data_IF_309936848384
#
_entry.id   IF_309936848384
#
_cell.length_a   1.000
_cell.length_b   1.000
_cell.length_c   1.000
_cell.angle_alpha   90.00
_cell.angle_beta   90.00
_cell.angle_gamma   90.00
#
_symmetry.space_group_name_H-M   'P 1'
#
loop_
_entity.id
_entity.type
_entity.pdbx_description
1 polymer ?
#
# COMPACT_ATOMS: atom_id res chain seq x y z
N UNK A 1 17.15 18.90 1.22
CA UNK A 1 15.56 19.66 2.20
C UNK A 1 15.55 18.69 3.28
N UNK A 2 14.22 19.25 4.18
CA UNK A 2 14.12 18.68 5.34
C UNK A 2 13.00 17.10 4.92
N UNK A 3 13.42 16.05 5.15
CA UNK A 3 12.45 15.07 5.17
C UNK A 3 10.96 15.51 5.08
N UNK A 4 10.09 15.02 4.57
CA UNK A 4 8.35 15.37 4.44
C UNK A 4 7.73 14.16 5.71
N UNK A 5 7.16 15.24 6.62
CA UNK A 5 6.85 14.13 7.67
C UNK A 5 4.51 13.85 6.75
N UNK A 6 4.84 12.16 7.34
CA UNK A 6 3.93 11.72 6.04
C UNK A 6 3.13 11.24 6.96
N UNK A 7 2.02 11.24 7.39
CA UNK A 7 0.88 10.54 8.70
C UNK A 7 0.35 9.22 7.53
N UNK A 8 0.67 7.91 8.15
CA UNK A 8 -0.01 6.97 7.23
C UNK A 8 -1.05 6.30 8.28
N UNK A 9 -2.39 6.12 7.81
CA UNK A 9 -3.24 5.71 8.30
C UNK A 9 -3.67 4.39 8.00
N UNK A 10 -3.48 3.53 8.22
CA UNK A 10 -3.49 1.79 7.82
C UNK A 10 -3.55 1.02 9.16
N UNK A 11 -3.17 -0.29 8.42
CA UNK A 11 -3.14 -1.63 9.07
C UNK A 11 -1.80 -2.26 9.18
N UNK A 12 -2.13 -2.62 10.75
CA UNK A 12 -0.73 -3.42 11.07
C UNK A 12 -0.83 -5.15 11.36
N UNK A 13 -0.46 -6.00 10.45
CA UNK A 13 -0.84 -7.19 10.56
C UNK A 13 0.53 -8.04 11.09
N UNK A 14 0.30 -9.13 11.70
CA UNK A 14 1.20 -10.61 11.44
C UNK A 14 0.82 -11.48 10.54
N UNK A 15 1.48 -11.88 9.58
CA UNK A 15 1.09 -12.26 8.24
C UNK A 15 1.52 -13.93 8.69
N UNK A 16 0.85 -14.97 8.54
CA UNK A 16 1.04 -16.07 8.96
C UNK A 16 1.17 -16.58 7.28
N UNK A 17 2.44 -16.68 6.76
CA UNK A 17 2.83 -17.11 5.60
C UNK A 17 3.84 -18.54 5.71
N UNK A 18 2.11 -19.62 4.53
CA UNK A 18 2.61 -21.22 4.40
C UNK A 18 3.08 -21.36 3.08
N UNK A 19 3.87 -22.27 2.50
CA UNK A 19 4.47 -22.79 1.69
C UNK A 19 3.55 -24.36 1.43
N UNK A 20 3.29 -24.59 0.63
CA UNK A 20 2.28 -26.17 0.67
C UNK A 20 2.86 -26.20 -0.79
N UNK A 21 2.06 -27.58 -1.16
CA UNK A 21 2.01 -28.24 -2.59
C UNK A 21 0.80 -27.68 -2.67
N UNK A 22 -0.28 -27.89 -2.41
CA UNK A 22 -1.79 -27.62 -2.58
C UNK A 22 -2.55 -27.20 -0.96
N UNK A 23 -3.52 -25.98 -1.85
CA UNK A 23 -4.57 -25.64 -0.35
C UNK A 23 -5.48 -27.26 -0.55
N UNK A 24 -5.42 -27.78 0.97
CA UNK A 24 -6.60 -28.65 1.44
C UNK A 24 -7.68 -28.92 0.58
N UNK A 25 -8.79 -29.87 0.19
CA UNK A 25 -9.58 -30.14 -0.22
C UNK A 25 -10.72 -30.34 1.08
N UNK A 26 -12.04 -29.53 1.14
CA UNK A 26 -12.90 -30.19 2.30
C UNK A 26 -12.90 -31.06 2.87
N UNK A 27 -12.31 -31.15 4.16
CA UNK A 27 -12.56 -32.63 4.44
C UNK A 27 -10.86 -33.96 4.46
N UNK A 28 -9.95 -32.76 3.78
CA UNK A 28 -8.52 -33.35 3.66
C UNK A 28 -7.96 -32.74 4.81
N UNK A 29 -6.96 -33.62 5.20
CA UNK A 29 -5.98 -33.24 6.55
C UNK A 29 -4.45 -33.87 5.39
N UNK A 30 -3.56 -32.43 5.07
CA UNK A 30 -2.55 -32.64 4.49
C UNK A 30 -0.98 -32.57 5.57
N UNK A 31 -0.18 -33.21 5.49
CA UNK A 31 1.00 -32.53 6.09
C UNK A 31 1.75 -32.61 4.96
N UNK A 32 2.54 -31.11 5.38
CA UNK A 32 3.05 -30.84 4.24
C UNK A 32 4.69 -29.60 4.91
N UNK A 33 5.72 -29.90 4.34
CA UNK A 33 6.69 -29.67 4.98
C UNK A 33 7.14 -28.60 4.57
N UNK A 34 6.49 -27.95 3.53
CA UNK A 34 7.08 -26.47 2.80
C UNK A 34 7.30 -25.57 3.68
N UNK A 35 7.27 -25.45 4.78
CA UNK A 35 7.25 -24.40 5.66
C UNK A 35 6.45 -23.20 6.11
N UNK A 36 6.70 -22.91 7.20
CA UNK A 36 4.93 -21.59 8.08
C UNK A 36 6.34 -20.60 8.64
N UNK A 37 6.06 -19.63 8.50
CA UNK A 37 6.85 -18.09 8.59
C UNK A 37 5.54 -17.14 9.16
N UNK A 38 5.91 -16.62 10.78
CA UNK A 38 5.14 -14.91 11.07
C UNK A 38 5.86 -14.22 10.39
N UNK A 39 5.36 -13.05 9.75
CA UNK A 39 6.19 -12.45 8.54
C UNK A 39 5.27 -10.43 8.72
N UNK A 40 5.92 -9.93 9.70
CA UNK A 40 5.49 -8.09 9.61
C UNK A 40 4.56 -7.99 8.20
N UNK A 41 3.54 -7.89 8.25
CA UNK A 41 2.77 -7.38 7.30
C UNK A 41 1.25 -6.01 7.77
N UNK A 42 0.70 -5.98 6.88
CA UNK A 42 -0.71 -5.24 6.73
C UNK A 42 -0.06 -4.27 5.64
N UNK A 43 -0.80 -3.34 4.97
CA UNK A 43 -0.74 -2.83 3.53
C UNK A 43 -0.05 -1.07 4.15
N UNK A 44 -0.92 -0.76 5.37
CA UNK A 44 -0.48 0.13 6.07
C UNK A 44 0.65 0.28 6.71
N UNK A 45 1.49 -0.90 7.40
CA UNK A 45 2.55 -0.66 7.68
C UNK A 45 3.77 -0.88 6.37
N UNK A 46 3.39 -1.81 5.50
CA UNK A 46 4.37 -2.06 4.70
C UNK A 46 4.26 -1.01 3.52
N UNK A 47 3.90 0.16 3.68
CA UNK A 47 3.77 1.57 3.55
C UNK A 47 4.83 2.55 4.01
N UNK A 48 4.05 2.39 5.14
CA UNK A 48 5.50 2.78 6.63
C UNK A 48 6.18 2.79 6.29
N UNK A 49 7.14 1.56 6.26
CA UNK A 49 8.73 1.06 5.89
C UNK A 49 9.29 1.83 5.02
N UNK A 50 7.94 1.27 3.56
CA UNK A 50 8.16 1.76 2.63
C UNK A 50 8.62 3.16 2.33
N UNK A 51 7.83 3.81 2.82
CA UNK A 51 8.43 5.92 3.22
C UNK A 51 9.47 6.12 3.87
N UNK A 52 9.60 5.17 4.92
CA UNK A 52 10.85 5.68 5.81
C UNK A 52 11.93 5.14 4.91
N UNK A 53 12.30 4.31 4.27
CA UNK A 53 13.28 3.74 3.32
C UNK A 53 13.44 4.44 2.53
N UNK A 54 13.16 5.33 1.89
CA UNK A 54 12.46 6.22 1.02
C UNK A 54 12.83 7.62 1.52
N UNK A 55 12.86 7.54 2.60
CA UNK A 55 13.85 9.39 3.30
C UNK A 55 12.47 10.19 3.84
N UNK A 56 11.37 9.53 4.31
CA UNK A 56 10.31 10.24 4.72
C UNK A 56 10.19 9.99 6.16
N UNK A 57 10.17 11.45 7.01
CA UNK A 57 9.89 11.52 8.00
C UNK A 57 8.52 10.44 8.57
N UNK A 58 8.48 9.14 8.51
CA UNK A 58 7.45 8.53 8.62
C UNK A 58 6.25 8.33 10.19
N UNK A 59 5.09 8.91 10.50
CA UNK A 59 4.21 8.33 11.66
C UNK A 59 3.35 7.64 10.81
N UNK A 60 3.18 6.78 12.55
CA UNK A 60 2.33 5.58 11.83
C UNK A 60 0.89 5.24 12.53
N UNK A 61 -0.40 5.81 11.81
CA UNK A 61 -1.47 5.21 12.92
C UNK A 61 -2.11 4.41 12.49
N UNK A 62 -1.95 3.56 13.56
CA UNK A 62 -2.90 1.80 13.47
C UNK A 62 -2.65 1.15 14.60
N UNK A 63 -3.35 0.19 14.56
CA UNK A 63 -3.77 -0.25 16.06
C UNK A 63 -3.65 -1.77 15.90
N UNK A 64 -3.10 -2.22 16.81
CA UNK A 64 -2.45 -3.90 17.31
C UNK A 64 -2.63 -4.09 18.16
N UNK A 65 -3.07 -5.41 18.56
CA UNK A 65 -3.69 -6.04 19.90
C UNK A 65 -2.17 -5.75 21.09
N UNK A 66 -3.19 -6.55 22.46
CA UNK A 66 -1.87 -6.67 23.62
C UNK A 66 -1.21 -7.61 23.74
N UNK A 67 -1.07 -8.42 22.11
CA UNK A 67 -0.63 -9.90 22.22
C UNK A 67 0.72 -9.71 21.71
N UNK A 68 1.27 -11.08 21.61
CA UNK A 68 2.96 -10.93 21.22
C UNK A 68 3.21 -11.07 19.73
N UNK A 69 2.25 -10.78 18.90
CA UNK A 69 2.18 -10.19 17.61
C UNK A 69 1.87 -8.72 17.47
N UNK A 70 1.41 -7.99 18.16
CA UNK A 70 1.56 -6.76 18.64
C UNK A 70 3.12 -6.28 19.30
N UNK A 71 3.44 -6.98 20.20
CA UNK A 71 4.67 -6.27 20.82
C UNK A 71 6.00 -6.07 19.35
N UNK A 72 5.95 -7.47 18.84
CA UNK A 72 6.66 -8.09 17.66
C UNK A 72 6.96 -6.89 16.74
N UNK A 73 5.51 -6.57 16.15
CA UNK A 73 4.96 -5.68 15.18
C UNK A 73 5.72 -4.20 15.66
N UNK A 74 5.29 -3.82 16.93
CA UNK A 74 6.02 -2.17 17.62
C UNK A 74 7.28 -2.34 17.53
N UNK A 75 8.05 -3.58 18.44
CA UNK A 75 9.82 -3.29 18.16
C UNK A 75 10.32 -2.98 16.81
N UNK A 76 9.48 -3.87 15.51
CA UNK A 76 10.01 -4.66 14.33
C UNK A 76 9.59 -2.68 13.83
N UNK A 77 8.59 -2.16 13.93
CA UNK A 77 8.78 -0.86 13.20
C UNK A 77 9.37 0.45 13.87
N UNK A 78 9.86 0.49 15.34
CA UNK A 78 10.79 1.05 15.79
C UNK A 78 11.90 0.71 14.91
N UNK A 79 12.83 -0.30 14.94
CA UNK A 79 13.98 -0.84 14.34
C UNK A 79 14.14 -0.24 12.88
N UNK A 80 12.81 0.19 11.82
CA UNK A 80 13.36 0.95 11.09
C UNK A 80 13.33 2.30 10.98
N UNK A 81 13.32 2.68 12.34
CA UNK A 81 13.34 4.76 12.52
C UNK A 81 11.36 5.03 12.13
N UNK A 82 10.49 4.39 12.16
CA UNK A 82 9.22 4.58 12.04
C UNK A 82 8.78 5.18 13.71
N UNK A 83 8.10 6.79 13.43
CA UNK A 83 7.42 6.76 14.27
C UNK A 83 6.45 5.98 15.15
N UNK A 84 6.20 5.35 16.26
CA UNK A 84 4.86 4.83 16.70
C UNK A 84 4.41 5.52 17.93
N UNK A 85 4.08 6.77 18.09
CA UNK A 85 4.00 7.72 18.75
C UNK A 85 2.27 7.00 18.70
N UNK A 86 1.54 7.13 17.72
CA UNK A 86 0.19 6.72 17.19
C UNK A 86 0.01 5.18 16.75
N UNK A 87 1.28 4.45 17.52
CA UNK A 87 0.30 2.81 17.00
C UNK A 87 -0.20 2.75 18.68
N UNK A 88 -1.50 2.70 18.34
CA UNK A 88 -2.45 2.17 19.58
C UNK A 88 -2.40 0.44 20.02
N UNK A 89 -2.59 0.23 21.20
CA UNK A 89 -2.66 -0.81 21.75
C UNK A 89 -4.60 -1.37 22.25
N UNK A 90 -5.04 -2.12 21.62
CA UNK A 90 -6.51 -2.76 21.55
C UNK A 90 -6.02 -4.10 22.73
N UNK A 91 -6.72 -3.85 24.01
CA UNK A 91 -6.55 -4.61 25.07
C UNK A 91 -7.94 -5.87 24.83
N UNK A 92 -8.64 -5.97 23.98
CA UNK A 92 -9.74 -6.41 23.92
C UNK A 92 -10.02 -7.60 22.43
N UNK A 93 -8.96 -6.85 21.36
CA UNK A 93 -8.87 -7.94 20.32
C UNK A 93 -7.36 -8.22 19.56
N UNK A 94 -7.78 -9.35 19.67
CA UNK A 94 -5.67 -9.45 18.94
C UNK A 94 -5.24 -8.99 17.78
N UNK A 95 -3.89 -8.91 17.51
CA UNK A 95 -3.42 -7.85 16.17
C UNK A 95 -3.97 -8.75 14.84
N UNK A 96 -4.31 -8.18 14.17
CA UNK A 96 -4.42 -8.21 12.57
C UNK A 96 -3.81 -9.15 12.30
N UNK A 97 -4.23 -9.82 11.35
CA UNK A 97 -3.76 -11.78 11.04
C UNK A 97 -4.08 -11.71 9.47
N UNK A 98 -3.02 -12.10 8.53
CA UNK A 98 -3.33 -12.66 7.54
C UNK A 98 -2.66 -14.15 7.30
N UNK A 99 -3.48 -14.83 6.77
CA UNK A 99 -2.94 -16.54 6.59
C UNK A 99 -2.99 -16.59 4.88
N UNK A 100 -1.54 -16.56 4.62
CA UNK A 100 -0.89 -16.00 3.33
C UNK A 100 -0.74 -18.09 2.72
N UNK A 101 -1.46 -18.49 1.84
CA UNK A 101 -1.49 -19.91 1.54
C UNK A 101 -0.75 -19.52 -0.11
N UNK A 102 0.42 -20.18 0.31
CA UNK A 102 1.18 -20.41 -1.34
C UNK A 102 1.45 -21.85 -1.78
N UNK A 103 0.90 -21.89 -2.75
CA UNK A 103 1.03 -22.93 -3.39
C UNK A 103 2.16 -23.17 -4.41
N UNK A 104 2.68 -24.61 -4.60
CA UNK A 104 3.97 -24.91 -5.40
C UNK A 104 3.56 -24.27 -6.76
N UNK A 105 2.97 -24.05 -7.69
CA UNK A 105 1.94 -23.92 -8.77
C UNK A 105 2.37 -22.32 -9.09
N UNK A 106 2.68 -21.61 -7.94
CA UNK A 106 2.58 -19.88 -7.74
C UNK A 106 1.62 -19.32 -7.05
N UNK A 107 0.48 -20.37 -7.18
CA UNK A 107 -0.70 -19.63 -6.88
C UNK A 107 -0.70 -19.11 -5.32
N UNK A 108 -1.60 -18.06 -5.04
CA UNK A 108 -1.73 -17.95 -3.19
C UNK A 108 -3.04 -17.53 -3.20
N UNK A 109 -3.42 -17.88 -2.18
CA UNK A 109 -4.91 -17.71 -1.41
C UNK A 109 -4.59 -17.00 -0.13
N UNK A 110 -5.46 -15.44 0.21
CA UNK A 110 -5.35 -14.98 1.52
C UNK A 110 -6.43 -14.22 2.04
N UNK A 111 -6.24 -15.07 3.73
CA UNK A 111 -8.18 -14.76 4.39
C UNK A 111 -6.85 -13.52 5.17
N UNK A 112 -7.55 -12.59 5.42
CA UNK A 112 -7.45 -11.27 6.38
C UNK A 112 -8.80 -11.27 7.34
N UNK A 113 -8.07 -11.52 8.65
CA UNK A 113 -8.42 -11.04 10.00
C UNK A 113 -8.50 -10.11 10.68
N UNK A 114 -9.17 -9.10 10.45
CA UNK A 114 -8.86 -7.39 10.74
C UNK A 114 -8.10 -7.29 12.53
N UNK A 115 -8.56 -8.52 13.45
CA UNK A 115 -8.60 -7.54 14.61
C UNK A 115 -8.50 -6.81 15.04
N UNK A 116 -7.25 -6.01 15.74
CA UNK A 116 -7.17 -4.86 16.58
C UNK A 116 -7.78 -3.58 15.22
N UNK A 117 -7.37 -3.75 14.32
CA UNK A 117 -7.14 -2.56 12.53
C UNK A 117 -8.93 -2.24 12.51
N UNK A 118 -9.62 -3.42 13.12
CA UNK A 118 -11.08 -2.86 12.84
C UNK A 118 -11.79 -2.39 13.77
N UNK A 119 -10.63 -1.66 14.98
CA UNK A 119 -10.94 -0.75 16.08
C UNK A 119 -10.29 0.14 15.72
N UNK A 120 -9.39 0.65 15.16
CA UNK A 120 -9.00 2.11 15.00
C UNK A 120 -10.33 3.20 14.70
N UNK A 121 -10.50 4.29 16.08
CA UNK A 121 -11.50 5.23 15.83
C UNK A 121 -10.95 6.31 15.49
N UNK A 122 -11.85 7.23 15.41
CA UNK A 122 -12.00 9.06 14.91
C UNK A 122 -11.19 9.69 15.92
N UNK A 123 -11.02 9.14 17.24
CA UNK A 123 -10.36 9.95 18.26
C UNK A 123 -8.42 9.67 17.66
N UNK A 124 -8.34 8.28 18.16
CA UNK A 124 -6.74 7.90 17.34
C UNK A 124 -6.19 8.97 15.96
N UNK A 125 -7.35 8.90 15.26
CA UNK A 125 -7.42 9.94 13.78
C UNK A 125 -6.56 11.43 14.11
N UNK A 126 -7.45 11.77 15.32
CA UNK A 126 -7.44 13.46 15.66
C UNK A 126 -6.13 13.46 16.18
N UNK A 127 -5.46 12.40 17.51
CA UNK A 127 -4.64 12.19 17.69
C UNK A 127 -3.11 12.38 16.95
N UNK A 128 -3.32 11.58 16.05
CA UNK A 128 -2.33 11.17 14.60
C UNK A 128 -2.10 12.17 13.77
N UNK A 129 -3.00 13.33 13.89
CA UNK A 129 -2.93 14.94 12.88
C UNK A 129 -2.19 15.93 14.16
N UNK A 130 -2.06 15.66 15.41
CA UNK A 130 -0.86 16.48 16.33
C UNK A 130 0.19 16.38 15.74
N UNK A 131 0.73 15.36 14.97
CA UNK A 131 2.37 15.54 14.19
C UNK A 131 2.09 16.53 13.35
N UNK A 132 1.13 16.77 12.79
CA UNK A 132 0.98 18.27 11.99
C UNK A 132 1.46 17.53 10.33
N UNK A 133 1.37 16.85 9.86
CA UNK A 133 1.64 16.21 8.58
C UNK A 133 1.69 17.02 7.56
N UNK A 134 2.79 16.91 6.44
CA UNK A 134 3.08 17.63 5.38
C UNK A 134 2.22 16.85 4.36
N UNK A 135 1.48 15.39 4.18
CA UNK A 135 0.72 14.56 3.62
C UNK A 135 -0.10 13.25 4.47
N UNK A 136 -0.61 12.96 4.35
CA UNK A 136 -1.65 12.19 4.27
C UNK A 136 -1.27 10.33 3.19
N UNK A 137 -1.23 9.53 3.90
CA UNK A 137 -0.96 8.61 3.03
C UNK A 137 -1.82 7.57 3.91
N UNK A 138 -2.83 6.71 2.97
CA UNK A 138 -4.14 6.13 3.13
C UNK A 138 -4.60 4.90 2.62
N UNK A 139 -4.52 3.96 3.12
CA UNK A 139 -4.89 2.96 2.66
C UNK A 139 -6.43 2.08 3.37
N UNK A 140 -6.76 1.20 2.44
CA UNK A 140 -8.14 0.92 2.88
C UNK A 140 -8.88 -0.10 3.66
N UNK A 141 -7.37 -0.90 4.26
CA UNK A 141 -7.25 -2.77 4.96
C UNK A 141 -7.55 -1.93 6.24
N UNK A 142 -8.38 -1.00 6.83
CA UNK A 142 -9.11 -0.42 7.92
C UNK A 142 -10.52 0.10 7.55
N UNK A 143 -11.48 0.04 8.24
CA UNK A 143 -12.72 0.58 8.43
C UNK A 143 -13.06 1.83 7.64
N UNK A 144 -13.61 1.49 6.63
CA UNK A 144 -13.87 2.58 5.26
C UNK A 144 -14.62 3.93 6.08
N UNK A 145 -15.18 3.85 6.74
CA UNK A 145 -15.24 5.09 7.64
C UNK A 145 -14.57 5.90 8.18
N UNK A 146 -13.73 4.89 8.91
CA UNK A 146 -12.52 5.61 9.85
C UNK A 146 -11.52 6.22 8.77
N UNK A 147 -11.36 5.53 7.63
CA UNK A 147 -10.24 6.43 6.31
C UNK A 147 -11.07 7.21 5.66
N UNK A 148 -12.59 7.52 6.17
CA UNK A 148 -12.66 8.63 5.06
C UNK A 148 -12.86 9.71 5.95
N UNK A 149 -12.84 9.82 7.33
CA UNK A 149 -12.88 10.56 8.67
C UNK A 149 -10.84 10.80 8.95
N UNK A 150 -10.27 10.71 8.59
CA UNK A 150 -8.93 10.82 8.27
C UNK A 150 -8.98 11.57 6.87
N UNK A 151 -9.14 11.39 5.69
CA UNK A 151 -9.72 11.71 4.86
C UNK A 151 -9.94 13.27 4.58
N UNK A 152 -11.30 13.58 5.51
CA UNK A 152 -12.01 14.28 5.73
C UNK A 152 -11.54 15.53 6.45
N UNK A 153 -10.07 15.11 7.83
CA UNK A 153 -9.61 15.74 8.72
C UNK A 153 -8.23 16.54 7.90
N UNK A 154 -7.54 15.74 7.08
CA UNK A 154 -6.65 16.48 6.31
C UNK A 154 -6.89 17.34 5.01
N UNK A 155 -8.34 16.53 4.24
CA UNK A 155 -8.63 18.16 3.43
C UNK A 155 -9.17 19.49 4.17
N UNK A 156 -9.83 19.26 5.51
CA UNK A 156 -10.13 20.30 6.32
C UNK A 156 -8.59 21.26 6.69
N UNK A 157 -7.27 20.96 7.13
CA UNK A 157 -6.15 21.45 6.90
C UNK A 157 -5.97 21.43 5.56
N UNK A 158 -5.89 21.31 4.68
CA UNK A 158 -5.25 21.51 3.13
C UNK A 158 -4.02 20.27 3.03
N UNK A 159 -4.34 19.83 3.74
CA UNK A 159 -3.04 18.43 3.93
C UNK A 159 -3.55 17.54 2.77
N UNK A 160 -1.96 17.24 1.62
CA UNK A 160 -2.63 16.69 0.33
C UNK A 160 -2.72 15.31 1.00
N UNK A 161 -3.63 14.52 0.23
CA UNK A 161 -4.10 13.22 0.59
C UNK A 161 -3.48 11.65 -0.81
N UNK A 162 -3.22 10.80 -0.56
CA UNK A 162 -2.45 10.24 -1.51
C UNK A 162 -3.14 8.35 -0.59
N UNK A 163 -3.74 8.23 -1.85
CA UNK A 163 -4.73 7.12 -1.56
C UNK A 163 -4.04 5.61 -2.09
N UNK A 164 -3.64 4.74 -1.88
CA UNK A 164 -3.57 3.43 -1.75
C UNK A 164 -4.95 2.39 -1.88
N UNK A 165 -5.20 2.14 -2.66
CA UNK A 165 -6.79 2.03 -2.90
C UNK A 165 -6.79 0.40 -2.71
N UNK A 166 -6.35 0.14 -1.85
CA UNK A 166 -6.00 -1.65 -1.43
C UNK A 166 -7.03 -1.59 0.02
N UNK A 167 -7.60 -2.30 0.34
CA UNK A 167 -8.25 -3.42 -0.56
C UNK A 167 -9.29 -2.96 -0.85
N UNK A 168 -9.64 -3.50 -2.52
CA UNK A 168 -11.40 -2.26 -2.85
C UNK A 168 -12.16 -3.19 -2.31
N UNK A 169 -13.39 -2.61 -1.70
CA UNK A 169 -14.54 -2.77 -1.38
C UNK A 169 -15.70 -2.54 -2.41
N UNK A 170 -16.34 -2.94 -2.84
CA UNK A 170 -17.58 -3.13 -4.14
C UNK A 170 -17.87 -1.86 -3.56
N UNK A 171 -18.66 -2.03 -2.56
CA UNK A 171 -19.71 -1.00 -2.06
C UNK A 171 -19.39 0.23 -1.81
N UNK A 172 -17.48 0.45 -1.49
CA UNK A 172 -17.19 1.30 -0.81
C UNK A 172 -17.96 2.86 -1.46
N UNK A 173 -17.87 4.03 -0.85
CA UNK A 173 -18.87 5.25 -1.10
C UNK A 173 -17.50 5.89 -1.45
N UNK A 174 -16.77 5.67 -2.81
CA UNK A 174 -15.81 6.18 -3.34
C UNK A 174 -16.43 7.75 -3.01
N UNK A 175 -17.27 8.52 -3.49
CA UNK A 175 -17.87 9.54 -3.96
C UNK A 175 -17.86 10.23 -2.88
N UNK A 176 -17.95 9.69 -1.50
CA UNK A 176 -17.60 10.66 -0.10
C UNK A 176 -16.45 11.27 0.47
N UNK A 177 -15.65 10.71 -0.48
CA UNK A 177 -13.97 10.92 -0.19
C UNK A 177 -13.99 12.85 -0.82
N UNK A 178 -13.10 13.15 -0.03
CA UNK A 178 -12.80 14.36 -0.32
C UNK A 178 -11.94 14.56 -1.75
N UNK A 179 -11.55 15.95 -2.30
CA UNK A 179 -10.25 15.56 -2.97
C UNK A 179 -9.40 14.95 -2.47
N UNK A 180 -8.57 14.24 -3.41
CA UNK A 180 -7.62 13.40 -3.17
C UNK A 180 -6.27 14.04 -4.45
N UNK A 181 -5.02 14.67 -4.11
CA UNK A 181 -3.73 14.55 -5.09
C UNK A 181 -3.75 12.53 -5.70
N UNK A 182 -3.68 11.76 -5.53
CA UNK A 182 -3.24 10.90 -6.10
C UNK A 182 -4.20 9.53 -5.86
N UNK A 183 -4.49 9.02 -6.72
CA UNK A 183 -5.84 7.58 -6.42
C UNK A 183 -4.84 6.85 -6.94
N UNK A 184 -4.50 5.66 -6.46
CA UNK A 184 -3.94 4.35 -6.63
C UNK A 184 -4.14 3.24 -6.44
N UNK A 185 -5.32 2.59 -7.95
CA UNK A 185 -5.66 0.97 -7.75
C UNK A 185 -4.54 0.22 -8.65
N UNK A 186 -4.63 -0.61 -8.51
CA UNK A 186 -4.56 -2.01 -9.32
C UNK A 186 -5.49 -2.17 -10.24
N UNK A 187 -4.80 -3.44 -11.10
CA UNK A 187 -6.23 -4.35 -11.60
C UNK A 187 -6.80 -4.57 -11.66
N UNK A 188 -6.91 -5.55 -10.45
CA UNK A 188 -8.27 -6.09 -9.76
C UNK A 188 -8.49 -4.82 -9.13
N UNK A 189 -8.57 -4.09 -8.42
CA UNK A 189 -9.02 -3.08 -7.40
C UNK A 189 -9.77 -1.79 -8.81
N UNK A 190 -9.20 -1.92 -9.45
CA UNK A 190 -9.85 -1.13 -10.71
C UNK A 190 -10.81 -1.82 -10.98
N UNK A 191 -11.00 -3.36 -11.48
CA UNK A 191 -11.92 -3.84 -11.52
C UNK A 191 -13.33 -3.98 -10.80
N UNK A 192 -12.62 -4.15 -9.57
CA UNK A 192 -13.95 -4.10 -8.27
C UNK A 192 -14.66 -3.00 -8.58
N UNK A 193 -14.18 -2.11 -8.50
CA UNK A 193 -14.77 -0.61 -8.40
C UNK A 193 -15.30 0.17 -9.70
N UNK A 194 -14.40 -0.49 -10.80
CA UNK A 194 -15.25 -0.10 -12.03
C UNK A 194 -16.06 -1.29 -12.94
N UNK A 195 -16.19 -2.53 -12.80
CA UNK A 195 -16.48 -3.45 -13.67
C UNK A 195 -15.35 -3.71 -14.95
N UNK A 196 -14.27 -2.88 -14.81
CA UNK A 196 -13.79 -2.88 -16.04
C UNK A 196 -12.36 -3.51 -15.63
N UNK A 197 -11.70 -4.15 -16.14
CA UNK A 197 -10.40 -4.63 -16.09
C UNK A 197 -9.13 -4.36 -17.03
N UNK A 198 -8.54 -3.36 -16.71
CA UNK A 198 -7.37 -2.32 -17.35
C UNK A 198 -6.33 -3.50 -17.81
N UNK A 199 -6.42 -4.03 -18.91
CA UNK A 199 -5.72 -5.21 -19.38
C UNK A 199 -4.57 -4.67 -20.69
N UNK A 200 -5.14 -3.11 -21.26
CA UNK A 200 -4.57 -2.33 -22.55
C UNK A 200 -5.09 -0.75 -21.89
N UNK A 201 -4.32 -0.18 -23.18
CA UNK A 201 -4.37 1.25 -22.69
C UNK A 201 -6.26 2.14 -23.04
N UNK A 202 -6.51 1.27 -23.93
CA UNK A 202 -7.94 2.08 -23.95
C UNK A 202 -9.37 1.01 -22.90
N UNK A 203 -8.84 0.22 -22.49
CA UNK A 203 -9.23 -0.69 -21.31
C UNK A 203 -9.14 0.30 -19.89
N UNK A 204 -7.80 0.70 -19.65
CA UNK A 204 -7.36 1.24 -18.71
C UNK A 204 -7.96 2.53 -18.97
N UNK A 205 -8.10 3.49 -20.25
CA UNK A 205 -8.63 4.81 -19.97
C UNK A 205 -10.22 5.16 -19.58
N UNK A 206 -10.66 3.60 -20.54
CA UNK A 206 -12.17 3.91 -19.98
C UNK A 206 -12.56 3.27 -18.38
N UNK A 207 -11.64 2.47 -17.67
CA UNK A 207 -11.55 2.65 -16.07
C UNK A 207 -10.85 3.72 -15.41
N UNK A 208 -10.22 4.70 -16.02
CA UNK A 208 -9.53 5.86 -15.14
C UNK A 208 -10.78 6.56 -15.28
N UNK A 209 -11.82 6.57 -16.63
CA UNK A 209 -13.06 7.63 -16.89
C UNK A 209 -13.64 7.32 -15.51
N UNK A 210 -14.42 6.06 -15.42
CA UNK A 210 -15.09 5.60 -14.50
C UNK A 210 -14.96 5.55 -13.16
N UNK A 211 -13.68 5.80 -12.63
CA UNK A 211 -12.72 6.59 -11.53
C UNK A 211 -13.07 7.61 -11.21
N UNK A 212 -12.96 8.35 -12.40
CA UNK A 212 -12.68 9.92 -12.02
C UNK A 212 -14.21 10.55 -11.73
N UNK A 213 -15.47 9.56 -12.17
CA UNK A 213 -16.57 9.86 -11.83
C UNK A 213 -16.91 9.76 -10.51
N UNK A 214 -16.11 8.90 -10.10
CA UNK A 214 -16.49 8.36 -8.77
C UNK A 214 -15.90 8.85 -7.55
N UNK A 215 -14.05 9.39 -7.59
CA UNK A 215 -13.32 9.49 -7.22
C UNK A 215 -13.15 11.39 -7.55
N UNK A 216 -12.95 12.30 -6.51
CA UNK A 216 -12.62 13.39 -6.97
C UNK A 216 -10.86 13.54 -6.44
N UNK A 217 -10.50 13.48 -7.92
CA UNK A 217 -8.96 12.90 -7.68
C UNK A 217 -8.19 14.06 -8.60
N UNK A 218 -6.62 14.96 -8.32
CA UNK A 218 -5.72 15.13 -9.26
C UNK A 218 -5.32 14.29 -10.37
N UNK A 219 -5.34 12.83 -9.81
CA UNK A 219 -4.38 11.68 -10.49
C UNK A 219 -5.05 10.50 -10.43
N UNK A 220 -5.20 9.85 -11.31
CA UNK A 220 -5.98 8.51 -11.03
C UNK A 220 -4.26 7.53 -11.93
N UNK A 221 -3.96 7.25 -10.83
CA UNK A 221 -2.73 6.25 -11.03
C UNK A 221 -3.29 4.28 -10.89
N UNK A 222 -3.04 3.76 -12.30
CA UNK A 222 -3.63 2.68 -12.42
C UNK A 222 -2.05 1.55 -12.56
N UNK A 223 -2.23 0.86 -11.10
CA UNK A 223 -1.36 0.14 -11.42
C UNK A 223 -1.33 -1.24 -12.64
N UNK A 224 -0.20 -1.41 -13.37
CA UNK A 224 -0.83 -2.29 -14.45
C UNK A 224 0.55 -3.48 -14.42
N UNK A 225 0.98 -4.00 -13.02
CA UNK A 225 2.09 -4.89 -13.14
C UNK A 225 3.62 -4.99 -14.05
N UNK A 226 3.23 -6.04 -14.97
CA UNK A 226 4.15 -6.11 -15.54
C UNK A 226 4.43 -4.96 -17.09
N UNK A 227 2.84 -4.19 -16.80
CA UNK A 227 2.59 -2.85 -18.26
C UNK A 227 3.33 -1.97 -17.76
N UNK A 228 3.93 -1.53 -16.36
CA UNK A 228 4.05 -0.56 -15.80
C UNK A 228 2.72 0.10 -15.34
N UNK A 229 2.67 1.72 -15.51
CA UNK A 229 1.10 2.41 -14.52
C UNK A 229 1.02 3.20 -15.99
N UNK A 230 -0.31 3.44 -15.85
CA UNK A 230 -1.32 4.21 -16.32
C UNK A 230 -1.78 5.18 -15.47
N UNK A 231 -1.51 6.58 -16.06
CA UNK A 231 -1.93 7.71 -15.25
C UNK A 231 -3.02 8.95 -16.04
N UNK A 232 -3.86 8.99 -15.64
CA UNK A 232 -4.83 10.17 -15.87
C UNK A 232 -5.24 11.29 -14.67
N UNK A 233 -5.07 12.78 -15.53
CA UNK A 233 -4.95 13.95 -14.64
C UNK A 233 -6.35 14.92 -15.21
N UNK A 234 -7.61 13.62 -15.51
CA UNK A 234 -8.97 14.30 -15.84
C UNK A 234 -8.83 14.85 -17.27
N UNK A 235 -8.00 15.30 -18.06
CA UNK A 235 -7.84 15.72 -19.63
C UNK A 235 -6.92 15.09 -20.27
N UNK A 236 -5.76 14.33 -19.83
CA UNK A 236 -5.07 13.63 -20.18
C UNK A 236 -4.46 12.50 -19.86
N UNK A 237 -3.95 11.39 -20.51
CA UNK A 237 -3.52 10.62 -19.90
C UNK A 237 -2.16 9.75 -20.45
N UNK A 238 -1.11 9.32 -19.63
CA UNK A 238 -0.03 8.89 -19.90
C UNK A 238 0.39 7.13 -19.54
N UNK A 239 1.39 6.73 -20.18
CA UNK A 239 1.84 5.79 -19.29
C UNK A 239 3.26 5.75 -19.21
N UNK A 240 3.60 5.00 -18.44
CA UNK A 240 4.57 4.65 -17.59
C UNK A 240 5.06 3.01 -18.12
N UNK A 241 6.11 2.93 -18.59
CA UNK A 241 6.28 1.60 -18.98
C UNK A 241 6.72 1.09 -17.91
N UNK A 242 6.83 -0.44 -17.33
CA UNK A 242 7.59 -0.68 -16.63
C UNK A 242 9.10 -1.43 -16.76
N UNK A 243 9.78 -1.60 -15.85
CA UNK A 243 11.09 -1.62 -15.60
C UNK A 243 11.50 -3.27 -15.40
N UNK A 244 12.68 -3.88 -16.16
CA UNK A 244 12.54 -4.96 -16.09
C UNK A 244 14.09 -5.11 -15.85
N UNK A 245 14.27 -5.90 -14.18
CA UNK A 245 15.71 -5.52 -13.76
C UNK A 245 16.07 -7.70 -13.85
N UNK A 246 14.69 -8.04 -13.96
CA UNK A 246 15.34 -9.84 -13.21
C UNK A 246 14.06 -10.32 -13.80
N UNK A 247 13.99 -11.50 -12.72
CA UNK A 247 12.72 -12.43 -12.85
C UNK A 247 12.02 -12.08 -11.62
N UNK A 248 10.82 -11.95 -11.78
CA UNK A 248 9.57 -11.92 -10.29
C UNK A 248 10.16 -13.27 -9.48
N UNK A 249 10.30 -12.94 -8.19
CA UNK A 249 9.92 -13.64 -7.24
C UNK A 249 9.27 -13.56 -6.49
N UNK A 250 8.79 -12.64 -5.95
CA UNK A 250 7.71 -12.46 -5.21
C UNK A 250 6.90 -10.82 -5.27
N UNK A 251 5.79 -11.06 -5.51
CA UNK A 251 5.02 -9.93 -5.82
C UNK A 251 4.71 -8.66 -4.58
N UNK A 252 4.78 -9.42 -3.27
CA UNK A 252 4.22 -9.20 -2.23
C UNK A 252 4.32 -7.71 -1.75
N UNK A 253 3.99 -6.59 -0.98
CA UNK A 253 4.33 -5.57 -0.88
C UNK A 253 4.73 -4.53 -2.41
N UNK A 254 5.21 -4.58 -3.34
CA UNK A 254 5.63 -4.09 -4.47
C UNK A 254 4.11 -3.15 -4.52
N UNK A 255 2.89 -3.37 -4.97
CA UNK A 255 2.03 -2.31 -4.87
C UNK A 255 1.93 -0.79 -3.84
N UNK A 256 2.46 -1.44 -2.64
CA UNK A 256 2.78 -0.57 -1.52
C UNK A 256 4.05 0.11 -1.58
N UNK A 257 4.89 -0.83 -2.23
CA UNK A 257 6.49 0.25 -2.63
C UNK A 257 6.23 1.14 -3.45
N UNK A 258 5.48 0.63 -4.43
CA UNK A 258 4.74 1.74 -5.86
C UNK A 258 4.35 3.03 -5.07
N UNK A 259 3.11 2.85 -4.71
CA UNK A 259 2.50 4.21 -4.49
C UNK A 259 3.55 4.70 -2.57
N UNK A 260 4.10 4.17 -2.03
CA UNK A 260 4.60 4.99 -0.87
C UNK A 260 6.11 5.43 -2.07
N UNK A 261 6.34 4.93 -2.77
CA UNK A 261 7.60 5.38 -3.45
C UNK A 261 6.99 6.81 -4.31
N UNK A 262 5.78 6.95 -5.27
CA UNK A 262 5.20 8.02 -5.94
C UNK A 262 5.14 8.75 -5.24
N UNK A 263 4.54 8.71 -3.57
CA UNK A 263 4.33 10.08 -2.89
C UNK A 263 5.53 10.82 -2.33
N UNK A 264 6.79 9.98 -1.75
CA UNK A 264 7.68 10.37 -1.62
C UNK A 264 8.17 11.56 -2.67
N UNK A 265 8.03 10.30 -3.97
CA UNK A 265 9.39 11.78 -5.09
C UNK A 265 8.07 12.80 -5.61
N UNK A 266 6.34 12.46 -5.51
CA UNK A 266 5.66 13.90 -6.26
C UNK A 266 5.70 14.75 -4.59
N UNK A 267 5.96 14.34 -3.67
CA UNK A 267 6.24 15.33 -2.65
C UNK A 267 7.55 16.43 -3.00
N UNK A 268 8.67 15.33 -3.13
CA UNK A 268 10.02 16.29 -3.60
C UNK A 268 10.05 16.99 -5.00
N UNK A 269 9.27 16.48 -5.89
CA UNK A 269 9.19 16.90 -7.34
C UNK A 269 8.38 18.21 -7.34
N UNK A 270 7.12 17.40 -7.55
CA UNK A 270 5.63 17.85 -7.75
C UNK A 270 5.67 17.61 -9.15
N UNK A 271 6.12 16.68 -9.29
CA UNK A 271 6.20 16.21 -11.09
C UNK A 271 5.35 14.90 -10.95
N UNK A 272 4.40 14.48 -11.38
CA UNK A 272 3.41 13.48 -11.88
C UNK A 272 4.12 12.03 -12.43
N UNK A 273 5.26 12.76 -13.74
CA UNK A 273 5.82 11.79 -14.19
C UNK A 273 6.79 10.73 -13.46
N UNK A 274 8.16 12.17 -13.04
CA UNK A 274 8.69 11.84 -12.27
C UNK A 274 8.35 11.01 -10.69
N UNK A 275 7.62 11.12 -10.50
CA UNK A 275 6.91 10.23 -9.44
C UNK A 275 6.56 8.98 -9.59
N UNK A 276 5.94 8.63 -10.69
CA UNK A 276 5.42 7.15 -11.73
C UNK A 276 6.70 6.97 -11.58
N UNK A 277 7.34 7.12 -12.21
CA UNK A 277 8.77 6.68 -13.08
C UNK A 277 9.36 6.04 -11.22
N UNK A 278 9.59 6.83 -10.60
CA UNK A 278 9.94 6.53 -9.26
C UNK A 278 9.66 5.36 -8.26
N UNK A 279 8.07 5.47 -8.55
CA UNK A 279 7.01 4.04 -8.07
C UNK A 279 7.43 3.18 -8.71
N UNK A 280 7.24 3.62 -10.79
CA UNK A 280 7.42 1.70 -11.51
C UNK A 280 9.06 1.03 -10.81
N UNK A 281 9.98 1.82 -10.91
CA UNK A 281 11.21 1.26 -10.18
C UNK A 281 11.53 0.79 -9.13
N UNK A 282 10.81 1.80 -7.96
CA UNK A 282 10.84 0.60 -6.59
C UNK A 282 10.15 -0.49 -6.64
N UNK A 283 8.36 -0.28 -7.39
CA UNK A 283 8.11 -2.22 -7.30
C UNK A 283 8.56 -2.40 -8.47
N UNK A 284 9.48 -2.59 -9.43
CA UNK A 284 10.28 -3.55 -10.16
C UNK A 284 11.41 -4.33 -9.61
N UNK A 285 12.34 -3.28 -8.17
CA UNK A 285 13.68 -4.02 -7.14
C UNK A 285 12.56 -5.29 -6.62
N UNK A 286 11.14 -4.26 -6.01
CA UNK A 286 10.71 -5.20 -4.95
C UNK A 286 10.61 -6.60 -5.34
N UNK A 287 9.85 -7.06 -6.70
CA UNK A 287 9.66 -8.11 -7.25
C UNK A 287 10.40 -8.96 -7.13
N UNK A 288 11.68 -8.31 -7.41
CA UNK A 288 12.96 -9.53 -7.78
C UNK A 288 13.69 -10.03 -6.16
N UNK A 289 13.19 -9.60 -4.99
CA UNK A 289 13.45 -10.00 -3.71
C UNK A 289 12.40 -11.07 -3.26
N UNK A 290 12.25 -11.67 -2.04
CA UNK A 290 11.77 -12.35 -1.31
C UNK A 290 11.16 -11.54 -0.20
N UNK A 291 9.80 -11.74 0.34
CA UNK A 291 9.22 -10.95 1.53
C UNK A 291 8.31 -9.64 1.27
N UNK A 292 7.42 -8.93 1.81
CA UNK A 292 7.35 -8.43 2.28
C UNK A 292 8.07 -6.83 2.29
N UNK A 293 7.63 -6.05 3.80
CA UNK A 293 8.37 -5.07 3.93
C UNK A 293 10.12 -5.08 3.62
N UNK A 294 10.22 -6.53 4.00
CA UNK A 294 11.57 -6.66 3.40
C UNK A 294 12.19 -6.79 2.33
N UNK A 295 11.61 -6.67 0.95
CA UNK A 295 12.37 -6.65 -0.55
C UNK A 295 12.00 -5.34 -0.75
N UNK A 296 11.38 -4.25 0.12
CA UNK A 296 11.18 -3.00 -0.60
C UNK A 296 12.72 -2.38 -0.39
N UNK A 297 13.17 -1.37 -1.40
CA UNK A 297 14.04 -0.48 -1.72
C UNK A 297 14.31 0.77 -0.95
N UNK A 298 15.72 0.94 -1.01
CA UNK A 298 16.22 2.08 -0.44
C UNK A 298 15.89 3.30 -1.44
N UNK A 299 15.53 4.75 -1.26
CA UNK A 299 15.61 5.91 -2.09
C UNK A 299 16.86 5.70 -2.88
N UNK A 300 18.13 5.06 -2.67
CA UNK A 300 19.52 5.24 -3.18
C UNK A 300 19.16 4.14 -4.29
N UNK A 301 18.90 3.14 -4.05
CA UNK A 301 18.48 1.67 -4.76
C UNK A 301 17.56 2.26 -5.68
N UNK A 302 16.38 3.45 -5.75
CA UNK A 302 15.29 2.89 -6.90
C UNK A 302 16.03 4.28 -7.76
N UNK A 303 17.01 5.35 -6.95
CA UNK A 303 17.75 6.28 -8.01
C UNK A 303 18.42 5.94 -9.23
N UNK A 304 19.60 5.27 -8.35
CA UNK A 304 20.39 3.81 -9.16
C UNK A 304 19.73 3.25 -10.26
N UNK A 305 18.66 2.66 -9.95
CA UNK A 305 18.07 2.17 -11.32
C UNK A 305 17.62 3.03 -12.26
N UNK A 306 17.01 4.05 -12.03
CA UNK A 306 16.43 5.36 -12.67
C UNK A 306 17.44 5.64 -13.81
N UNK A 307 18.95 5.47 -13.06
CA UNK A 307 19.71 6.58 -13.80
C UNK A 307 20.26 5.69 -14.94
N UNK A 308 20.42 4.24 -14.22
CA UNK A 308 20.91 3.41 -15.40
C UNK A 308 20.23 2.93 -16.53
N UNK A 309 18.22 3.23 -16.41
CA UNK A 309 17.43 3.02 -17.37
C UNK A 309 17.67 4.59 -18.55
N UNK A 310 17.78 5.43 -18.02
CA UNK A 310 18.04 6.69 -18.69
C UNK A 310 19.73 7.18 -19.49
N UNK A 311 20.00 6.18 -19.29
CA UNK A 311 21.70 5.84 -20.23
C UNK A 311 21.55 4.96 -21.38
N UNK A 312 20.33 4.24 -21.11
CA UNK A 312 20.30 3.25 -22.54
C UNK A 312 19.18 3.63 -23.42
#
# INVERSE_FOLDING_TARGET
MANKKILVVGSANMDLSMNMYKVPDVGETLIDDGGVAYVPGGKGANAAVALTKLGADCHFCAKVGADLHGQKLYQYYKEFGINTSYLKVDREHPTGLAVVMKESDGNNRIIVYPGANGNLTVENINEAFECEPDALYLGFEIPFAIALSAAKIAASRGIPIFVDAAPAGKDYPLESLPMVEIFSPNEKETETFTGILPQGTDSALRAALALYKRVKAKYIVIKQGERGAFVYDGKHFFVIPSIRIGKAIDTTAAGDAFTAALTVEYLRSNNIRNAVKFGVAAGAITVTRKGASASIPTDDEVRALILKEDLI
#
